data_IF_243261250649
#
_entry.id   IF_243261250649
#
_cell.length_a   1.000
_cell.length_b   1.000
_cell.length_c   1.000
_cell.angle_alpha   90.00
_cell.angle_beta   90.00
_cell.angle_gamma   90.00
#
_symmetry.space_group_name_H-M   'P 1'
#
loop_
_entity.id
_entity.type
_entity.pdbx_description
1 polymer ?
#
# COMPACT_ATOMS: atom_id res chain seq x y z
N UNK A 1 8.06 61.98 -27.98
CA UNK A 1 7.98 61.57 -26.21
C UNK A 1 7.17 59.74 -26.72
N UNK A 2 7.96 59.04 -27.12
CA UNK A 2 7.10 58.03 -27.37
C UNK A 2 7.50 56.46 -26.60
N UNK A 3 5.72 56.10 -25.85
CA UNK A 3 5.75 55.44 -25.34
C UNK A 3 6.05 53.97 -25.78
N UNK A 4 7.01 53.09 -25.21
CA UNK A 4 7.18 51.59 -25.79
C UNK A 4 6.28 50.69 -25.16
N UNK A 5 5.46 50.12 -25.41
CA UNK A 5 4.83 49.03 -24.82
C UNK A 5 5.24 47.94 -25.24
N UNK A 6 5.51 47.20 -23.94
CA UNK A 6 5.77 45.62 -23.83
C UNK A 6 5.03 44.75 -24.17
N UNK A 7 4.79 44.06 -25.05
CA UNK A 7 4.23 42.67 -25.21
C UNK A 7 4.12 42.11 -24.37
N UNK A 8 3.51 41.13 -23.52
CA UNK A 8 3.74 40.06 -22.49
C UNK A 8 3.93 38.61 -23.66
N UNK A 9 5.18 37.92 -23.47
CA UNK A 9 5.43 36.86 -23.70
C UNK A 9 4.42 35.85 -23.32
N UNK A 10 3.94 34.96 -24.38
CA UNK A 10 3.35 33.66 -23.96
C UNK A 10 3.64 32.34 -23.52
N UNK A 11 3.19 31.95 -22.22
CA UNK A 11 3.35 31.19 -21.48
C UNK A 11 3.24 29.46 -22.01
N UNK A 12 3.95 29.09 -22.58
CA UNK A 12 3.83 27.35 -23.09
C UNK A 12 3.17 26.93 -22.22
N UNK A 13 1.86 26.61 -22.16
CA UNK A 13 1.26 25.70 -21.71
C UNK A 13 1.14 24.36 -22.31
N UNK A 14 2.44 23.40 -21.95
CA UNK A 14 2.12 21.78 -22.32
C UNK A 14 1.18 21.06 -21.79
N UNK A 15 0.38 20.78 -23.47
CA UNK A 15 -0.80 20.08 -23.44
C UNK A 15 -0.33 18.84 -23.14
N UNK A 16 -0.85 18.09 -21.66
CA UNK A 16 -0.80 16.65 -22.07
C UNK A 16 -1.38 16.16 -22.84
N UNK A 17 -0.97 15.48 -23.61
CA UNK A 17 -2.06 14.82 -24.80
C UNK A 17 -2.71 13.41 -23.77
N UNK A 18 -4.22 13.62 -23.86
CA UNK A 18 -4.91 12.54 -22.87
C UNK A 18 -4.78 11.33 -23.86
N UNK A 19 -4.23 11.23 -25.01
CA UNK A 19 -3.73 10.31 -25.57
C UNK A 19 -2.59 8.62 -25.31
N UNK A 20 -1.87 9.47 -24.70
CA UNK A 20 -0.21 9.43 -24.21
C UNK A 20 -1.21 8.23 -22.72
N UNK A 21 -1.99 9.04 -21.53
CA UNK A 21 -2.20 8.62 -20.62
C UNK A 21 -2.92 7.14 -21.14
N UNK A 22 -4.08 7.54 -22.09
CA UNK A 22 -4.74 6.20 -22.39
C UNK A 22 -3.76 5.32 -22.86
N UNK A 23 -2.58 5.35 -23.31
CA UNK A 23 -1.52 4.26 -23.76
C UNK A 23 -0.58 3.71 -22.47
N UNK A 24 -0.65 4.76 -21.53
CA UNK A 24 0.28 4.19 -20.44
C UNK A 24 -0.70 3.13 -19.57
N UNK A 25 -1.98 3.58 -19.16
CA UNK A 25 -3.02 3.06 -18.44
C UNK A 25 -3.60 1.79 -19.03
N UNK A 26 -3.84 1.61 -20.41
CA UNK A 26 -3.99 0.57 -20.97
C UNK A 26 -3.19 -0.85 -20.36
N UNK A 27 -1.40 -0.37 -20.87
CA UNK A 27 -0.54 -1.42 -20.69
C UNK A 27 -0.32 -2.08 -19.28
N UNK A 28 -0.66 -1.20 -17.88
CA UNK A 28 -0.66 -1.76 -16.40
C UNK A 28 -2.49 -2.26 -16.27
N UNK A 29 -3.51 -1.70 -16.83
CA UNK A 29 -4.76 -2.33 -16.37
C UNK A 29 -4.93 -3.97 -17.03
N UNK A 30 -3.95 -4.17 -18.08
CA UNK A 30 -3.87 -5.87 -19.01
C UNK A 30 -3.29 -6.66 -17.88
N UNK A 31 -2.32 -6.10 -17.18
CA UNK A 31 -0.80 -6.76 -16.44
C UNK A 31 -1.96 -7.36 -15.06
N UNK A 32 -2.69 -6.12 -14.73
CA UNK A 32 -3.36 -6.63 -13.36
C UNK A 32 -4.63 -7.32 -13.73
N UNK A 33 -5.20 -6.99 -14.85
CA UNK A 33 -6.72 -8.28 -15.11
C UNK A 33 -5.52 -9.77 -15.17
N UNK A 34 -5.38 -9.27 -15.81
CA UNK A 34 -4.50 -11.28 -16.16
C UNK A 34 -4.03 -11.93 -14.91
N UNK A 35 -3.45 -11.12 -14.24
CA UNK A 35 -3.56 -11.82 -12.57
C UNK A 35 -4.64 -11.94 -12.02
N UNK A 36 -5.50 -11.18 -11.92
CA UNK A 36 -6.76 -11.47 -11.24
C UNK A 36 -8.00 -12.12 -11.68
N UNK A 37 -7.79 -12.38 -13.14
CA UNK A 37 -8.23 -13.55 -13.63
C UNK A 37 -7.83 -14.75 -13.77
N UNK A 38 -6.48 -14.99 -13.67
CA UNK A 38 -5.88 -16.39 -13.03
C UNK A 38 -6.46 -16.67 -11.66
N UNK A 39 -6.31 -15.69 -10.85
CA UNK A 39 -6.63 -15.82 -9.48
C UNK A 39 -8.28 -16.65 -9.01
N UNK A 40 -8.91 -15.79 -10.24
CA UNK A 40 -10.40 -16.25 -10.23
C UNK A 40 -10.82 -17.99 -10.25
N UNK A 41 -9.87 -18.29 -11.03
CA UNK A 41 -9.86 -19.65 -11.84
C UNK A 41 -9.35 -20.74 -10.73
N UNK A 42 -8.50 -20.52 -10.01
CA UNK A 42 -7.61 -21.19 -9.05
C UNK A 42 -8.40 -21.27 -7.80
N UNK A 43 -8.52 -20.26 -7.05
CA UNK A 43 -9.43 -19.83 -6.12
C UNK A 43 -10.98 -20.54 -5.28
N UNK A 44 -11.41 -21.68 -6.27
CA UNK A 44 -12.51 -22.26 -6.30
C UNK A 44 -12.84 -23.67 -5.10
N UNK A 45 -11.29 -23.40 -4.32
CA UNK A 45 -10.93 -24.32 -2.86
C UNK A 45 -11.48 -24.18 -1.58
N UNK A 46 -12.85 -25.58 -1.15
CA UNK A 46 -12.89 -25.52 0.06
C UNK A 46 -11.75 -25.65 1.12
N UNK A 47 -11.46 -24.55 2.43
CA UNK A 47 -10.78 -24.88 2.72
C UNK A 47 -10.59 -25.47 3.81
N UNK A 48 -9.41 -26.70 3.59
CA UNK A 48 -8.59 -27.02 4.97
C UNK A 48 -8.20 -26.70 5.56
N UNK A 49 -8.28 -26.18 7.24
CA UNK A 49 -6.65 -25.71 7.77
C UNK A 49 -5.44 -26.54 8.13
N UNK A 50 -4.88 -25.92 7.31
CA UNK A 50 -3.16 -26.62 7.56
C UNK A 50 -2.78 -25.79 8.90
N UNK A 51 -2.59 -26.40 10.02
CA UNK A 51 -2.42 -26.19 10.91
C UNK A 51 -0.30 -25.74 10.65
N UNK A 52 0.04 -24.74 11.06
CA UNK A 52 1.33 -23.84 11.07
C UNK A 52 1.52 -23.70 12.50
N UNK A 53 2.25 -24.98 13.45
CA UNK A 53 2.15 -24.55 14.68
C UNK A 53 3.74 -23.17 15.19
N UNK A 54 3.25 -22.40 14.59
CA UNK A 54 3.97 -20.70 15.04
C UNK A 54 3.22 -20.01 16.48
N UNK A 55 3.99 -19.56 17.33
CA UNK A 55 3.57 -18.95 18.04
C UNK A 55 2.62 -17.92 18.08
N UNK A 56 2.03 -18.01 17.19
CA UNK A 56 1.35 -16.62 16.90
C UNK A 56 -0.03 -16.48 17.86
N UNK A 57 -0.67 -15.34 18.62
CA UNK A 57 -0.73 -14.76 19.17
C UNK A 57 -2.18 -14.61 18.46
N UNK A 58 -3.21 -15.15 19.51
CA UNK A 58 -4.50 -15.36 18.74
C UNK A 58 -5.37 -13.85 18.72
N UNK A 59 -4.97 -13.13 18.01
CA UNK A 59 -6.47 -11.95 17.94
C UNK A 59 -6.82 -12.41 17.10
N UNK A 60 -8.29 -11.01 17.04
CA UNK A 60 -9.36 -11.17 16.35
C UNK A 60 -9.30 -10.69 15.32
N UNK A 61 -9.58 -11.27 13.89
CA UNK A 61 -9.37 -11.27 12.13
C UNK A 61 -10.58 -10.62 12.27
N UNK A 62 -10.50 -9.72 11.59
CA UNK A 62 -11.24 -8.42 10.75
C UNK A 62 -10.37 -8.50 9.24
N UNK A 63 -11.43 -9.13 7.69
CA UNK A 63 -11.18 -9.34 6.69
C UNK A 63 -12.90 -8.19 5.89
N UNK A 64 -12.65 -7.42 4.93
CA UNK A 64 -13.13 -6.77 4.03
C UNK A 64 -13.25 -8.08 3.23
N UNK A 65 -12.23 -8.39 2.55
CA UNK A 65 -11.60 -9.06 1.87
C UNK A 65 -11.99 -10.52 1.53
N UNK A 66 -11.64 -11.39 0.77
CA UNK A 66 -11.36 -13.09 0.77
C UNK A 66 -9.72 -13.18 1.39
N UNK A 67 -9.51 -13.82 2.55
CA UNK A 67 -7.72 -14.25 2.63
C UNK A 67 -7.52 -14.93 1.69
N UNK A 68 -6.45 -14.09 0.81
CA UNK A 68 -5.66 -15.28 -0.45
C UNK A 68 -5.12 -15.64 0.14
N UNK A 69 -4.77 -16.78 -0.85
CA UNK A 69 -3.45 -17.95 -0.35
C UNK A 69 -2.60 -17.97 -1.40
N UNK A 70 -1.74 -16.47 -1.50
CA UNK A 70 -0.82 -17.00 -2.55
C UNK A 70 0.63 -17.05 -2.26
N UNK A 71 1.46 -18.09 -2.49
CA UNK A 71 2.79 -18.30 -2.13
C UNK A 71 3.44 -16.97 -2.56
N UNK A 72 4.52 -16.39 -1.87
CA UNK A 72 4.80 -15.08 -1.71
C UNK A 72 5.85 -14.84 -3.13
N UNK A 73 6.55 -15.82 -3.30
CA UNK A 73 7.00 -16.17 -5.01
C UNK A 73 6.11 -15.37 -5.83
N UNK A 74 4.97 -15.93 -5.99
CA UNK A 74 4.31 -15.04 -6.98
C UNK A 74 3.41 -13.42 -6.46
N UNK A 75 3.88 -13.04 -5.76
CA UNK A 75 3.65 -11.77 -5.03
C UNK A 75 4.55 -10.64 -5.91
N UNK A 76 3.66 -9.58 -6.20
CA UNK A 76 4.16 -8.52 -6.84
C UNK A 76 3.93 -7.13 -5.82
N UNK A 77 4.56 -6.34 -6.32
CA UNK A 77 3.90 -4.89 -5.69
C UNK A 77 4.67 -3.64 -6.99
N UNK A 78 3.42 -3.18 -7.27
CA UNK A 78 3.67 -1.69 -8.19
C UNK A 78 3.45 -0.35 -7.31
N UNK A 79 4.33 0.35 -7.68
CA UNK A 79 4.20 1.85 -7.39
C UNK A 79 4.08 2.53 -8.39
N UNK A 80 3.21 3.68 -8.31
CA UNK A 80 2.71 4.32 -9.79
C UNK A 80 1.49 5.64 -9.26
N UNK A 81 0.69 5.92 -10.44
CA UNK A 81 0.46 7.39 -10.10
C UNK A 81 1.35 8.72 -10.36
N UNK A 82 1.46 9.57 -9.29
CA UNK A 82 2.18 11.03 -9.59
C UNK A 82 3.86 10.72 -9.07
N UNK A 83 4.39 9.83 -9.85
CA UNK A 83 5.70 9.47 -10.17
C UNK A 83 6.42 9.38 -11.27
N UNK A 84 7.59 9.79 -11.77
CA UNK A 84 8.83 9.58 -12.90
C UNK A 84 8.97 8.12 -13.21
N UNK A 85 9.19 7.51 -12.46
CA UNK A 85 9.29 6.18 -12.65
C UNK A 85 8.62 4.76 -11.67
N UNK A 86 7.62 4.50 -12.49
CA UNK A 86 6.95 3.28 -11.85
C UNK A 86 7.73 2.50 -11.84
N UNK A 87 6.85 1.53 -10.82
CA UNK A 87 7.98 0.46 -10.48
C UNK A 87 7.06 -0.84 -10.49
N UNK A 88 7.68 -2.14 -10.70
CA UNK A 88 6.84 -3.17 -10.83
C UNK A 88 8.20 -4.24 -10.24
N UNK A 89 7.59 -4.42 -9.17
CA UNK A 89 8.71 -5.25 -7.95
C UNK A 89 7.91 -7.18 -7.93
N UNK A 90 8.94 -7.68 -8.13
CA UNK A 90 8.52 -9.38 -7.66
C UNK A 90 9.37 -8.92 -6.67
N UNK A 91 9.00 -10.54 -5.95
CA UNK A 91 9.36 -11.24 -5.09
C UNK A 91 10.92 -11.32 -4.62
N UNK A 92 11.35 -11.23 -5.89
CA UNK A 92 12.92 -11.80 -5.70
C UNK A 92 13.48 -10.33 -5.45
N UNK A 93 13.05 -9.25 -5.99
CA UNK A 93 13.50 -7.76 -6.01
C UNK A 93 13.09 -7.49 -4.45
N UNK A 94 12.05 -7.77 -4.10
CA UNK A 94 11.38 -7.29 -2.78
C UNK A 94 12.46 -8.07 -1.32
N UNK A 95 13.06 -8.88 -1.81
CA UNK A 95 13.91 -9.59 -0.76
C UNK A 95 15.38 -8.98 -0.82
N UNK A 96 15.79 -8.14 -1.98
CA UNK A 96 17.08 -7.64 -2.16
C UNK A 96 16.98 -6.27 -1.16
N UNK A 97 15.67 -6.09 -0.88
CA UNK A 97 15.63 -4.06 0.05
C UNK A 97 16.21 -4.44 1.33
N UNK A 98 16.70 -3.02 1.72
CA UNK A 98 16.82 -2.86 3.21
C UNK A 98 15.99 -3.10 4.17
N UNK A 99 15.97 -4.24 4.92
CA UNK A 99 14.91 -4.57 6.01
C UNK A 99 15.36 -3.96 7.45
N UNK A 100 14.18 -3.70 8.07
CA UNK A 100 14.09 -3.22 9.54
C UNK A 100 12.37 -3.67 10.28
N UNK A 101 13.13 -3.82 11.51
CA UNK A 101 12.18 -4.30 12.22
C UNK A 101 11.86 -3.22 12.95
N UNK A 102 10.62 -3.51 13.38
CA UNK A 102 9.64 -2.82 15.02
C UNK A 102 9.03 -3.14 15.43
N UNK A 103 8.87 -2.95 17.08
CA UNK A 103 8.54 -3.76 17.93
C UNK A 103 7.29 -2.96 18.70
N UNK A 104 6.21 -3.03 18.52
CA UNK A 104 5.26 -1.97 18.15
C UNK A 104 3.70 -2.86 18.66
N UNK A 105 3.10 -2.02 19.88
CA UNK A 105 1.66 -2.62 20.23
C UNK A 105 0.85 -2.26 18.59
N UNK A 106 -0.19 -3.26 18.92
CA UNK A 106 -1.08 -3.02 17.70
C UNK A 106 -2.33 -2.92 18.23
N UNK A 107 -3.41 -1.33 17.67
CA UNK A 107 -4.52 -1.29 18.09
C UNK A 107 -5.34 -1.27 17.68
N UNK A 108 -6.54 -2.44 17.92
CA UNK A 108 -7.94 -2.05 17.02
C UNK A 108 -8.94 -1.38 17.04
N UNK A 109 -9.79 -0.57 16.72
CA UNK A 109 -10.64 0.32 16.87
C UNK A 109 -12.08 -0.18 17.04
N UNK A 110 -11.78 -1.07 17.65
CA UNK A 110 -12.71 -2.21 18.27
C UNK A 110 -12.44 -2.71 19.59
N UNK A 111 -11.25 -1.22 20.29
CA UNK A 111 -11.16 -1.52 21.86
C UNK A 111 -9.87 -2.68 21.87
N UNK A 112 -9.36 -3.88 21.43
CA UNK A 112 -8.69 -4.11 22.37
C UNK A 112 -7.47 -3.91 21.25
N UNK A 113 -5.75 -4.27 22.16
CA UNK A 113 -4.56 -4.44 21.81
C UNK A 113 -4.11 -5.94 21.92
N UNK A 114 -2.85 -5.87 20.94
CA UNK A 114 -2.10 -6.79 21.22
C UNK A 114 -0.54 -6.34 21.06
N UNK A 115 0.21 -6.39 22.73
CA UNK A 115 1.12 -5.77 23.18
C UNK A 115 2.20 -6.68 22.47
N UNK A 116 3.72 -5.53 21.94
CA UNK A 116 5.14 -5.98 21.72
C UNK A 116 4.82 -6.73 20.22
N UNK A 117 4.08 -6.67 19.03
CA UNK A 117 4.31 -7.52 18.22
C UNK A 117 5.57 -6.74 17.44
N UNK A 118 6.30 -7.49 17.04
CA UNK A 118 7.78 -7.58 16.44
C UNK A 118 7.07 -7.59 14.98
N UNK A 119 7.34 -6.58 13.83
CA UNK A 119 6.96 -6.67 12.47
C UNK A 119 8.09 -6.61 11.71
N UNK A 120 8.56 -7.36 10.43
CA UNK A 120 9.95 -7.37 10.00
C UNK A 120 9.94 -7.01 8.63
N UNK A 121 10.25 -6.04 7.72
CA UNK A 121 10.04 -5.60 6.76
C UNK A 121 10.62 -4.53 6.11
N UNK A 122 10.09 -3.74 5.39
CA UNK A 122 11.09 -2.66 4.16
C UNK A 122 10.10 -1.42 4.42
N UNK A 123 10.74 0.11 4.37
CA UNK A 123 9.76 1.12 4.76
C UNK A 123 9.58 1.10 3.31
N UNK A 124 8.24 1.34 3.45
CA UNK A 124 7.54 2.09 1.98
C UNK A 124 8.23 3.21 1.01
N UNK A 125 8.87 4.15 1.87
CA UNK A 125 9.63 5.30 1.29
C UNK A 125 10.93 4.46 0.62
N UNK A 126 11.33 3.46 0.56
CA UNK A 126 12.05 3.01 0.22
C UNK A 126 12.05 2.52 -1.37
N UNK A 127 10.66 2.20 -1.23
CA UNK A 127 10.56 2.20 -2.89
C UNK A 127 9.59 3.12 -3.80
N UNK A 128 9.33 3.93 -2.44
CA UNK A 128 8.59 5.75 -3.19
C UNK A 128 9.74 7.03 -3.54
N UNK A 129 10.61 6.28 -3.20
CA UNK A 129 11.86 7.30 -3.01
C UNK A 129 12.52 6.63 -5.12
N UNK A 130 12.69 5.76 -4.57
CA UNK A 130 13.22 5.09 -6.26
C UNK A 130 12.38 5.36 -7.48
N UNK A 131 10.78 5.28 -6.99
CA UNK A 131 9.85 6.24 -8.01
C UNK A 131 9.91 7.30 -8.31
N UNK A 132 10.71 8.02 -7.70
CA UNK A 132 10.80 9.10 -8.08
C UNK A 132 9.21 10.27 -8.20
N UNK A 133 8.85 10.44 -6.70
CA UNK A 133 7.45 11.37 -6.91
C UNK A 133 7.77 12.54 -7.13
N UNK A 134 6.64 12.68 -8.53
CA UNK A 134 6.16 14.67 -8.64
C UNK A 134 6.12 15.50 -7.93
N UNK A 135 6.64 16.70 -8.05
CA UNK A 135 6.22 17.40 -7.34
C UNK A 135 4.47 17.52 -7.21
N UNK A 136 3.91 17.75 -5.88
CA UNK A 136 2.91 18.18 -5.61
C UNK A 136 2.24 16.62 -5.34
N UNK A 137 2.74 15.42 -5.30
CA UNK A 137 2.37 14.05 -4.78
C UNK A 137 2.14 14.70 -3.09
N UNK A 138 1.06 14.18 -2.38
CA UNK A 138 0.82 14.76 -1.25
C UNK A 138 0.48 13.52 -0.23
N UNK A 139 -0.23 12.85 -1.02
CA UNK A 139 -0.44 11.12 0.15
C UNK A 139 -0.24 10.37 -0.72
N UNK A 140 -0.19 9.12 -0.48
CA UNK A 140 -0.09 7.46 -0.93
C UNK A 140 -1.23 6.88 -0.29
N UNK A 141 -1.60 6.16 -1.26
CA UNK A 141 -2.83 5.16 -1.57
C UNK A 141 -2.12 3.66 -1.16
N UNK A 142 -2.47 3.03 -0.61
CA UNK A 142 -2.24 1.60 -0.23
C UNK A 142 -3.34 0.67 -0.81
N UNK A 143 -3.42 -0.02 -1.83
CA UNK A 143 -4.34 -0.82 -2.39
C UNK A 143 -3.90 -2.24 -1.67
N UNK A 144 -5.22 -3.31 -1.35
CA UNK A 144 -4.98 -4.85 -1.19
C UNK A 144 -5.23 -5.21 -2.48
N UNK A 145 -5.07 -6.59 -2.46
CA UNK A 145 -5.16 -7.58 -3.70
C UNK A 145 -6.36 -7.64 -4.19
N UNK A 146 -7.59 -7.67 -3.34
CA UNK A 146 -8.86 -7.53 -3.89
C UNK A 146 -9.34 -6.10 -4.65
N UNK A 147 -8.86 -5.51 -4.37
CA UNK A 147 -9.52 -4.09 -4.66
C UNK A 147 -10.27 -3.34 -4.35
N UNK A 148 -10.45 -4.22 -3.01
CA UNK A 148 -11.91 -3.06 -2.37
C UNK A 148 -11.31 -2.48 -1.03
N UNK A 149 -10.56 -2.95 -0.52
CA UNK A 149 -10.01 -2.64 0.41
C UNK A 149 -8.62 -1.97 -0.10
N UNK A 150 -8.54 -0.21 0.31
CA UNK A 150 -7.43 0.41 0.39
C UNK A 150 -7.87 1.77 1.61
N UNK A 151 -6.63 1.73 1.96
CA UNK A 151 -6.23 3.52 3.18
C UNK A 151 -5.32 3.94 2.74
N UNK A 152 -5.07 5.86 2.94
CA UNK A 152 -4.40 6.54 2.74
C UNK A 152 -3.04 7.07 3.71
N UNK A 153 -2.15 7.27 3.75
CA UNK A 153 -1.25 8.45 4.57
C UNK A 153 -0.69 9.54 3.82
N UNK A 154 -0.61 10.37 4.68
CA UNK A 154 0.50 11.67 4.08
C UNK A 154 1.93 11.54 3.50
N UNK A 155 2.54 11.78 2.63
CA UNK A 155 3.08 11.41 2.28
C UNK A 155 4.74 11.64 3.53
N UNK A 156 4.71 12.87 4.34
CA UNK A 156 5.10 12.63 5.37
C UNK A 156 5.26 11.82 6.48
N UNK A 157 3.98 11.36 6.60
CA UNK A 157 3.69 9.67 7.68
C UNK A 157 4.18 8.68 6.97
N UNK A 158 4.71 8.57 5.27
CA UNK A 158 4.83 7.49 5.21
C UNK A 158 6.86 7.08 5.38
N UNK A 159 7.15 8.24 5.58
CA UNK A 159 8.64 8.58 5.84
C UNK A 159 8.97 8.56 7.27
N UNK A 160 8.23 8.10 7.88
CA UNK A 160 7.98 7.66 9.38
C UNK A 160 8.80 6.32 9.06
N UNK A 161 10.13 6.54 9.76
CA UNK A 161 10.35 5.18 9.63
C UNK A 161 10.07 3.74 10.18
N UNK A 162 9.22 4.32 11.42
CA UNK A 162 8.41 2.92 12.01
C UNK A 162 7.42 2.67 10.98
N UNK A 163 6.99 2.97 9.88
CA UNK A 163 6.13 2.32 8.90
C UNK A 163 6.56 1.66 8.09
N UNK A 164 6.13 0.89 7.98
CA UNK A 164 7.02 -0.75 6.92
C UNK A 164 5.50 -1.38 6.61
N UNK A 165 5.99 -1.73 5.10
CA UNK A 165 5.37 -2.90 4.26
C UNK A 165 6.20 -4.14 5.23
N UNK A 166 5.63 -4.55 6.13
CA UNK A 166 5.94 -6.21 6.54
C UNK A 166 5.85 -7.46 5.83
N UNK A 167 6.42 -8.21 5.89
CA UNK A 167 6.15 -9.70 5.77
C UNK A 167 6.79 -10.92 6.49
N UNK A 168 7.30 -10.29 7.39
CA UNK A 168 7.23 -10.89 9.13
C UNK A 168 6.66 -10.77 10.18
N UNK A 169 6.32 -11.53 11.07
CA UNK A 169 5.19 -11.34 12.13
C UNK A 169 6.00 -12.02 13.21
N UNK A 170 6.35 -11.68 14.22
CA UNK A 170 7.14 -12.14 15.04
C UNK A 170 8.18 -13.14 14.94
N UNK A 171 9.17 -12.85 13.97
CA UNK A 171 10.63 -13.84 13.22
C UNK A 171 9.88 -14.58 12.25
N UNK A 172 8.58 -14.97 12.17
CA UNK A 172 8.12 -16.22 11.10
C UNK A 172 7.55 -15.08 10.39
N UNK A 173 7.12 -16.01 8.76
CA UNK A 173 6.75 -15.37 7.56
C UNK A 173 5.41 -14.89 8.33
N UNK A 174 4.63 -13.63 7.50
CA UNK A 174 3.43 -13.30 7.98
C UNK A 174 2.71 -14.23 7.28
N UNK A 175 1.21 -14.59 8.30
CA UNK A 175 0.61 -15.59 7.48
C UNK A 175 -0.43 -14.62 6.82
N UNK A 176 -1.08 -15.85 6.26
CA UNK A 176 -2.11 -15.08 4.69
C UNK A 176 -3.02 -14.50 5.90
N UNK A 177 -3.89 -14.50 6.62
CA UNK A 177 -5.14 -14.18 7.23
C UNK A 177 -4.75 -12.81 8.35
N UNK A 178 -3.17 -12.62 8.62
CA UNK A 178 -2.64 -11.70 9.33
C UNK A 178 -2.21 -10.45 7.84
N UNK A 179 -2.38 -10.71 6.81
CA UNK A 179 -1.72 -9.90 5.87
C UNK A 179 -0.82 -10.11 4.39
N UNK A 180 -0.37 -11.31 4.74
CA UNK A 180 0.66 -12.06 4.07
C UNK A 180 0.15 -12.19 2.43
N UNK A 181 1.28 -11.87 1.55
CA UNK A 181 2.46 -11.32 1.61
C UNK A 181 3.35 -10.34 2.32
N UNK A 182 2.50 -9.28 1.81
CA UNK A 182 2.82 -7.76 2.36
C UNK A 182 1.28 -7.08 3.57
N UNK A 183 1.93 -6.70 4.41
CA UNK A 183 1.34 -5.80 5.17
C UNK A 183 1.74 -4.57 5.13
N UNK A 184 0.31 -3.44 5.09
CA UNK A 184 1.37 -2.03 5.97
C UNK A 184 1.34 -2.09 7.09
N UNK A 185 2.07 -1.43 8.11
CA UNK A 185 2.27 -0.97 9.33
C UNK A 185 2.29 0.22 9.68
N UNK A 186 0.93 0.72 10.06
CA UNK A 186 1.48 2.00 10.89
C UNK A 186 0.69 2.43 12.32
N UNK A 187 2.27 2.49 12.84
CA UNK A 187 2.01 1.67 14.53
C UNK A 187 1.64 3.44 15.74
N UNK A 188 1.30 4.69 14.56
CA UNK A 188 1.00 5.67 15.18
C UNK A 188 -0.89 5.80 15.36
N UNK A 189 -1.41 4.88 14.54
CA UNK A 189 -2.33 4.94 14.16
C UNK A 189 -2.67 3.77 14.59
N UNK A 190 -4.57 3.65 14.56
CA UNK A 190 -5.38 2.47 14.46
C UNK A 190 -5.28 1.66 13.32
N UNK A 191 -5.80 0.21 13.70
CA UNK A 191 -5.11 -0.98 12.59
C UNK A 191 -5.46 -1.03 11.59
N UNK A 192 -6.95 -0.24 11.11
CA UNK A 192 -7.68 -0.04 10.11
C UNK A 192 -6.63 0.50 9.27
N UNK A 193 -5.75 1.23 9.68
CA UNK A 193 -4.70 2.00 8.48
C UNK A 193 -3.90 1.18 8.09
N UNK A 194 -3.41 0.14 8.36
CA UNK A 194 -2.56 -1.40 7.91
C UNK A 194 -3.30 -2.00 7.40
N UNK A 195 -3.37 -1.81 6.31
CA UNK A 195 -3.57 -2.31 5.28
C UNK A 195 -3.34 -3.59 4.92
N UNK A 196 -3.39 -4.52 4.69
CA UNK A 196 -3.60 -6.27 4.29
C UNK A 196 -3.02 -6.53 3.06
N UNK A 197 -2.55 -7.34 2.61
CA UNK A 197 -2.43 -8.10 1.18
C UNK A 197 -1.94 -6.61 0.23
N UNK A 198 -1.13 -6.03 0.40
CA UNK A 198 -0.51 -4.77 -0.27
C UNK A 198 -0.02 -5.22 -1.59
N UNK A 199 -0.80 -5.11 -2.74
CA UNK A 199 -0.25 -4.93 -4.29
C UNK A 199 0.34 -3.79 -4.29
N UNK A 200 -0.38 -2.77 -4.37
CA UNK A 200 -0.03 -1.41 -5.37
C UNK A 200 0.20 -0.16 -3.97
N UNK A 201 0.77 0.66 -4.57
CA UNK A 201 1.69 2.11 -4.09
C UNK A 201 0.81 2.81 -5.00
N UNK A 202 0.00 3.73 -4.80
CA UNK A 202 -0.21 5.08 -5.46
C UNK A 202 -0.10 6.22 -5.27
N UNK A 203 0.57 7.17 -5.54
CA UNK A 203 0.82 8.39 -5.39
C UNK A 203 -0.10 9.75 -6.11
N UNK A 204 -0.76 10.41 -4.94
CA UNK A 204 -1.52 11.28 -5.65
C UNK A 204 -1.60 12.78 -4.51
N UNK A 205 -2.11 13.66 -5.67
CA UNK A 205 -2.48 15.28 -5.45
C UNK A 205 -3.14 15.35 -4.53
N UNK A 206 -4.56 14.57 -3.79
CA UNK A 206 -5.53 14.71 -2.44
C UNK A 206 -5.57 13.19 -2.15
N UNK A 207 -6.30 13.35 -0.73
CA UNK A 207 -6.44 12.57 0.13
C UNK A 207 -7.90 11.98 -0.59
N UNK A 208 -7.51 10.65 -0.81
CA UNK A 208 -8.82 9.64 -1.22
C UNK A 208 -9.37 8.62 0.02
N UNK A 209 -10.41 8.98 0.78
CA UNK A 209 -11.06 8.64 1.35
C UNK A 209 -11.05 6.60 1.09
N UNK A 210 -10.37 6.09 2.45
CA UNK A 210 -10.28 4.77 2.43
C UNK A 210 -11.16 4.45 2.39
N UNK A 211 -11.17 2.62 2.83
CA UNK A 211 -12.76 2.21 2.66
C UNK A 211 -13.57 2.53 4.39
N UNK A 212 -12.72 2.56 5.56
CA UNK A 212 -13.36 2.88 6.53
C UNK A 212 -13.55 4.11 7.04
N UNK A 213 -12.83 5.15 6.11
CA UNK A 213 -13.12 6.58 6.36
C UNK A 213 -14.51 6.94 5.35
N UNK A 214 -14.54 6.16 4.22
CA UNK A 214 -15.78 6.44 3.32
C UNK A 214 -17.46 5.34 4.90
N UNK A 215 -16.91 5.47 5.19
CA UNK A 215 -17.93 4.88 6.62
C UNK A 215 -18.17 5.43 7.79
N UNK A 216 -16.85 6.68 7.85
CA UNK A 216 -17.50 7.59 8.69
C UNK A 216 -16.24 7.68 10.04
N UNK A 217 -15.32 6.61 9.66
CA UNK A 217 -14.16 6.58 10.73
C UNK A 217 -13.30 7.65 10.49
N UNK A 218 -12.36 7.67 11.65
CA UNK A 218 -11.52 9.43 10.86
C UNK A 218 -10.39 8.91 10.47
N UNK A 219 -9.80 10.14 9.35
CA UNK A 219 -8.65 9.84 8.73
C UNK A 219 -7.40 9.68 9.52
N UNK A 220 -7.52 10.24 10.36
CA UNK A 220 -5.94 10.34 11.58
C UNK A 220 -5.93 9.55 11.98
N UNK A 221 -7.33 8.45 12.36
CA UNK A 221 -6.70 7.23 13.60
C UNK A 221 -6.02 7.29 14.48
N UNK A 222 -6.41 8.45 15.18
CA UNK A 222 -5.49 8.28 16.24
C UNK A 222 -5.72 7.53 17.48
N UNK A 223 -4.87 6.69 17.80
CA UNK A 223 -4.34 6.04 19.08
C UNK A 223 -5.17 6.64 20.52
N UNK A 224 -6.38 6.60 20.59
CA UNK A 224 -7.10 7.11 21.99
C UNK A 224 -6.33 6.44 23.22
N UNK A 225 -5.34 7.34 23.89
CA UNK A 225 -4.94 7.05 25.18
C UNK A 225 -6.04 6.97 25.81
#
# INVERSE_FOLDING_TARGET
MTEMGGSPTPRHRTRYSRRRFLIMGGAFAAGLAAVIGFFKEVGGGSGSSGGGSGIFRHWPLNNVESIPHIPPEQWVIDVDGMVEQPLHLDWTGWQKLKRGDETVDFHCVEGWTVDSVTWGGVQPWTLIEQAKPLAGATFVNFHALGGEYFDNLGIDEVKNPQVLLADTLDGAPLPDDHGGALRLVVPAQMGYKSVKWVTRIELVDRLAKGYWEQRGYPVEAPISG
#
